data_IF_138063217622
#
_entry.id   IF_138063217622
#
_cell.length_a   1.000
_cell.length_b   1.000
_cell.length_c   1.000
_cell.angle_alpha   90.00
_cell.angle_beta   90.00
_cell.angle_gamma   90.00
#
_symmetry.space_group_name_H-M   'P 1'
#
loop_
_entity.id
_entity.type
_entity.pdbx_description
1 polymer ?
#
# COMPACT_ATOMS: atom_id res chain seq x y z
N UNK A 1 -9.01 -14.94 -16.34
CA UNK A 1 -9.27 -13.51 -16.49
C UNK A 1 -8.16 -13.19 -15.03
N UNK A 2 -7.63 -11.83 -15.76
CA UNK A 2 -6.88 -11.41 -14.98
C UNK A 2 -7.25 -11.08 -13.36
N UNK A 3 -6.32 -11.46 -12.62
CA UNK A 3 -6.46 -10.56 -11.36
C UNK A 3 -6.75 -9.20 -10.91
N UNK A 4 -6.21 -8.66 -12.00
CA UNK A 4 -5.94 -6.88 -11.79
C UNK A 4 -6.61 -6.57 -13.43
N UNK A 5 -7.07 -5.53 -13.43
CA UNK A 5 -7.70 -4.29 -14.31
C UNK A 5 -7.60 -3.49 -13.90
N UNK A 6 -7.44 -2.04 -15.32
CA UNK A 6 -7.49 -1.12 -14.91
C UNK A 6 -8.50 -0.28 -14.09
N UNK A 7 -8.20 0.66 -13.76
CA UNK A 7 -9.21 1.28 -12.36
C UNK A 7 -8.95 0.49 -11.33
N UNK A 8 -8.54 -0.76 -11.11
CA UNK A 8 -8.45 -1.43 -9.53
C UNK A 8 -7.51 -0.70 -8.97
N UNK A 9 -8.14 -0.57 -7.54
CA UNK A 9 -7.72 0.50 -6.05
C UNK A 9 -6.58 -0.49 -5.68
N UNK A 10 -5.53 -0.47 -5.31
CA UNK A 10 -4.80 -1.49 -5.15
C UNK A 10 -3.45 -1.04 -3.84
N UNK A 11 -3.05 -1.62 -2.90
CA UNK A 11 -2.18 -1.85 -1.56
C UNK A 11 -0.95 -2.51 -2.54
N UNK A 12 -0.04 -1.76 -2.22
CA UNK A 12 1.66 -2.51 -2.62
C UNK A 12 2.24 -2.51 -1.50
N UNK A 13 2.70 -3.64 -1.21
CA UNK A 13 3.93 -3.24 -0.60
C UNK A 13 5.15 -4.40 -1.23
N UNK A 14 6.28 -3.62 -0.70
CA UNK A 14 7.39 -3.35 -1.33
C UNK A 14 7.59 -4.92 -1.22
N UNK A 15 8.43 -5.62 -1.68
CA UNK A 15 9.43 -7.21 -1.36
C UNK A 15 10.24 -6.66 -0.45
N UNK A 16 10.31 -7.10 0.70
CA UNK A 16 11.84 -7.29 1.62
C UNK A 16 12.94 -7.94 1.39
N UNK A 17 14.12 -7.63 0.78
CA UNK A 17 15.53 -8.20 0.69
C UNK A 17 16.05 -8.60 1.97
N UNK A 18 16.33 -7.96 3.05
CA UNK A 18 16.68 -7.91 3.89
C UNK A 18 16.08 -7.44 5.05
N UNK A 19 16.12 -8.40 6.56
CA UNK A 19 15.32 -8.06 7.67
C UNK A 19 15.12 -6.62 8.20
N UNK A 20 16.29 -5.99 7.96
CA UNK A 20 16.34 -4.68 8.29
C UNK A 20 15.31 -3.41 7.64
N UNK A 21 14.96 -3.80 6.35
CA UNK A 21 14.27 -3.17 5.13
C UNK A 21 13.43 -2.73 5.93
N UNK A 22 13.07 -1.02 5.87
CA UNK A 22 11.52 -0.71 6.12
C UNK A 22 10.56 -1.11 5.06
N UNK A 23 9.53 -1.16 5.91
CA UNK A 23 8.46 -1.61 4.36
C UNK A 23 7.88 -0.25 4.29
N UNK A 24 7.41 -0.38 3.23
CA UNK A 24 7.29 0.56 2.43
C UNK A 24 6.10 0.07 1.39
N UNK A 25 5.12 0.98 1.22
CA UNK A 25 3.89 0.91 1.07
C UNK A 25 3.34 1.62 0.09
N UNK A 26 2.52 1.50 -0.88
CA UNK A 26 2.38 2.20 -1.89
C UNK A 26 0.54 2.24 -2.30
N UNK A 27 -0.34 2.91 -2.11
CA UNK A 27 -1.63 3.39 -2.42
C UNK A 27 -2.01 4.05 -4.01
N UNK A 28 -3.04 3.21 -4.56
CA UNK A 28 -2.71 3.80 -5.87
C UNK A 28 -4.03 3.20 -6.77
N UNK A 29 -4.05 3.83 -7.71
CA UNK A 29 -5.07 3.02 -9.08
C UNK A 29 -4.35 2.85 -10.37
N UNK A 30 -4.71 1.61 -10.60
CA UNK A 30 -4.39 1.14 -12.02
C UNK A 30 -4.60 2.14 -13.24
N UNK A 31 -3.68 2.54 -13.64
CA UNK A 31 -4.24 3.21 -14.99
C UNK A 31 -3.72 2.22 -16.27
N UNK A 32 -3.39 1.33 -16.08
CA UNK A 32 -2.54 0.15 -17.20
C UNK A 32 -2.33 -1.04 -17.05
N UNK A 33 -2.94 -1.92 -16.97
CA UNK A 33 -2.41 -3.61 -16.97
C UNK A 33 -1.64 -3.93 -18.41
N UNK A 34 -0.73 -4.27 -17.82
CA UNK A 34 0.22 -5.17 -19.10
C UNK A 34 0.81 -6.12 -18.53
N UNK A 35 0.00 -7.38 -18.85
CA UNK A 35 0.03 -8.71 -18.35
C UNK A 35 1.56 -9.56 -17.45
N UNK A 36 2.96 -8.49 -17.43
CA UNK A 36 3.85 -8.57 -16.63
C UNK A 36 4.36 -7.57 -15.80
N UNK A 37 3.35 -6.36 -16.32
CA UNK A 37 2.99 -4.80 -15.42
C UNK A 37 2.13 -4.50 -15.08
N UNK A 38 2.11 -3.50 -14.32
CA UNK A 38 1.04 -2.69 -14.33
C UNK A 38 1.83 -1.37 -13.89
N UNK A 39 0.97 0.09 -14.27
CA UNK A 39 0.91 1.05 -14.07
C UNK A 39 0.44 1.71 -13.00
N UNK A 40 0.84 2.06 -11.71
CA UNK A 40 -0.18 2.53 -10.92
C UNK A 40 0.07 3.80 -10.54
N UNK A 41 -0.83 4.39 -10.43
CA UNK A 41 -0.99 6.49 -10.01
C UNK A 41 -1.43 6.64 -8.45
N UNK A 42 -0.30 7.08 -7.64
CA UNK A 42 -0.74 6.99 -6.31
C UNK A 42 0.30 7.50 -5.23
N UNK A 43 0.03 7.16 -3.95
CA UNK A 43 1.04 7.65 -2.75
C UNK A 43 1.48 6.93 -2.07
N UNK A 44 2.92 7.16 -1.29
CA UNK A 44 3.07 6.40 -0.87
C UNK A 44 3.42 6.27 0.51
N UNK A 45 3.32 5.39 1.58
CA UNK A 45 3.14 5.54 2.67
C UNK A 45 4.78 4.80 3.42
N UNK A 46 5.44 5.57 4.19
CA UNK A 46 6.37 5.42 4.91
C UNK A 46 6.29 5.13 6.09
N UNK A 47 6.49 4.07 6.66
CA UNK A 47 6.55 3.37 7.65
C UNK A 47 7.70 4.31 8.73
N UNK A 48 8.31 5.12 9.16
CA UNK A 48 9.10 5.51 9.88
C UNK A 48 9.58 4.81 11.03
N UNK A 49 10.65 4.28 11.20
CA UNK A 49 11.15 3.52 12.66
C UNK A 49 10.89 4.73 14.02
N UNK A 50 10.91 5.73 13.85
CA UNK A 50 10.83 6.95 14.81
C UNK A 50 9.51 7.32 14.94
N UNK A 51 8.62 7.27 14.41
CA UNK A 51 7.28 7.50 14.70
C UNK A 51 6.45 6.54 14.88
N UNK A 52 6.35 6.47 16.21
CA UNK A 52 5.27 5.25 17.10
C UNK A 52 3.89 5.37 16.70
N UNK A 53 3.32 6.15 16.68
CA UNK A 53 2.24 6.68 16.75
C UNK A 53 1.69 8.15 15.90
N UNK A 54 0.09 7.86 15.27
CA UNK A 54 -0.01 8.73 14.02
C UNK A 54 -1.01 8.01 12.83
N UNK A 55 -1.62 9.43 12.07
CA UNK A 55 -1.85 8.90 11.11
C UNK A 55 -0.79 9.06 9.99
N UNK A 56 -0.04 8.16 9.58
CA UNK A 56 0.87 8.87 8.37
C UNK A 56 0.82 9.48 7.93
N UNK A 57 1.17 10.49 7.29
CA UNK A 57 1.60 10.97 6.09
C UNK A 57 1.51 10.74 4.69
N UNK A 58 0.59 10.70 3.99
CA UNK A 58 1.45 10.23 2.31
C UNK A 58 2.10 11.25 1.94
N UNK A 59 3.30 10.70 1.22
CA UNK A 59 4.31 11.22 0.29
C UNK A 59 3.42 11.96 -0.67
N UNK A 60 4.13 12.89 -1.74
CA UNK A 60 3.70 13.08 -2.98
C UNK A 60 3.54 12.08 -4.20
N UNK A 61 2.25 12.81 -4.63
CA UNK A 61 1.44 11.88 -6.23
C UNK A 61 2.62 11.41 -6.77
N UNK A 62 2.33 10.05 -7.52
CA UNK A 62 3.68 9.53 -8.34
C UNK A 62 3.10 8.49 -8.92
N UNK A 63 3.53 7.98 -10.20
CA UNK A 63 3.34 7.03 -11.34
C UNK A 63 4.51 6.34 -10.62
N UNK A 64 4.47 4.60 -10.38
CA UNK A 64 5.25 3.46 -10.58
C UNK A 64 4.75 2.37 -11.03
N UNK A 65 5.96 2.10 -11.84
CA UNK A 65 5.90 0.89 -12.75
C UNK A 65 5.93 -0.13 -11.41
N UNK A 66 4.91 -1.12 -11.70
CA UNK A 66 5.18 -2.52 -10.97
C UNK A 66 5.54 -3.41 -11.88
N UNK A 67 6.43 -4.73 -11.23
CA UNK A 67 6.70 -5.85 -11.98
C UNK A 67 5.94 -6.89 -11.19
N UNK A 68 4.52 -7.76 -12.03
CA UNK A 68 4.06 -8.36 -11.26
C UNK A 68 4.72 -9.93 -11.25
N UNK A 69 6.39 -10.13 -11.17
CA UNK A 69 7.03 -11.34 -10.69
C UNK A 69 8.25 -10.85 -9.92
N UNK A 70 8.35 -9.47 -9.54
CA UNK A 70 8.96 -8.91 -8.28
C UNK A 70 9.30 -8.83 -7.30
N UNK A 71 7.54 -9.69 -6.59
CA UNK A 71 7.68 -10.63 -5.62
C UNK A 71 7.21 -9.39 -4.37
N UNK A 72 6.58 -8.35 -4.95
CA UNK A 72 5.67 -7.82 -4.07
C UNK A 72 4.21 -7.91 -3.54
N UNK A 73 4.08 -7.77 -2.60
CA UNK A 73 2.11 -8.10 -2.05
C UNK A 73 1.32 -7.32 -2.97
N UNK A 74 0.50 -7.49 -3.45
CA UNK A 74 -1.13 -6.68 -4.19
C UNK A 74 -1.93 -7.15 -3.61
N UNK A 75 -2.64 -6.42 -2.63
CA UNK A 75 -3.82 -6.36 -2.00
C UNK A 75 -5.16 -5.51 -3.00
N UNK A 76 -6.22 -6.61 -3.83
CA UNK A 76 -7.21 -5.60 -4.17
C UNK A 76 -7.75 -5.04 -3.43
N UNK A 77 -7.90 -3.73 -3.30
CA UNK A 77 -9.17 -2.98 -2.64
C UNK A 77 -10.58 -2.66 -3.73
N UNK A 78 -11.37 -2.50 -2.34
CA UNK A 78 -12.86 -2.29 -3.37
C UNK A 78 -12.91 -1.16 -4.52
N UNK A 79 -13.52 -1.05 -5.46
CA UNK A 79 -13.12 -0.35 -6.80
C UNK A 79 -14.19 1.20 -6.80
N UNK A 80 -14.75 0.97 -5.79
CA UNK A 80 -15.75 2.30 -5.52
C UNK A 80 -14.59 3.03 -4.24
N UNK A 81 -13.97 2.39 -3.61
CA UNK A 81 -12.86 3.49 -2.67
C UNK A 81 -12.27 4.52 -2.97
N UNK A 82 -12.37 5.59 -2.19
CA UNK A 82 -12.13 6.87 -2.90
C UNK A 82 -10.39 6.78 -1.60
N UNK A 83 -9.46 6.59 -2.57
CA UNK A 83 -8.13 6.74 -2.16
C UNK A 83 -7.72 7.54 -1.36
N UNK A 84 -8.19 8.80 -1.65
CA UNK A 84 -7.83 10.02 -0.94
C UNK A 84 -8.07 10.09 0.84
N UNK A 85 -9.15 9.49 1.02
CA UNK A 85 -9.78 9.03 1.98
C UNK A 85 -9.07 8.24 2.80
N UNK A 86 -7.95 7.55 2.43
CA UNK A 86 -7.37 6.59 3.01
C UNK A 86 -6.19 6.80 4.01
N UNK A 87 -6.16 6.32 5.13
CA UNK A 87 -5.19 7.06 6.22
C UNK A 87 -4.37 5.51 6.42
N UNK A 88 -3.39 5.85 6.74
CA UNK A 88 -2.70 4.37 7.70
C UNK A 88 -2.74 4.86 9.50
N UNK A 89 -3.03 4.03 10.04
CA UNK A 89 -2.98 4.60 11.16
C UNK A 89 -2.35 3.42 11.86
N UNK A 90 -1.59 3.86 12.79
CA UNK A 90 -0.26 3.38 13.56
C UNK A 90 -0.24 3.70 14.99
N UNK A 91 -0.31 2.57 15.73
CA UNK A 91 0.46 2.35 16.63
C UNK A 91 1.12 1.64 17.66
N UNK A 92 1.96 1.48 18.46
CA UNK A 92 2.85 0.41 18.93
C UNK A 92 3.04 -0.70 18.50
N UNK A 93 1.40 -1.47 18.82
CA UNK A 93 1.42 -2.78 18.46
C UNK A 93 0.21 -2.81 17.10
N UNK A 94 0.00 -2.08 16.50
CA UNK A 94 -1.07 -1.96 15.56
C UNK A 94 -0.98 -1.50 14.40
N UNK A 95 -0.99 -1.77 12.91
CA UNK A 95 -0.91 -1.08 12.07
C UNK A 95 -2.45 -1.09 11.30
N UNK A 96 -3.01 -0.37 11.21
CA UNK A 96 -4.56 -0.43 9.92
C UNK A 96 -4.27 0.73 8.80
N UNK A 97 -4.45 0.20 7.31
CA UNK A 97 -4.94 1.13 6.58
C UNK A 97 -6.87 0.66 6.78
N UNK A 98 -7.22 2.25 6.59
CA UNK A 98 -9.00 2.56 6.55
C UNK A 98 -9.42 3.74 6.32
N UNK A 99 -10.19 3.66 5.88
CA UNK A 99 -11.11 4.55 4.60
C UNK A 99 -12.56 4.90 5.52
N UNK A 100 -12.15 4.71 7.12
CA UNK A 100 -13.41 5.19 8.03
C UNK A 100 -14.07 3.33 8.18
N UNK A 101 -15.30 4.03 7.93
CA UNK A 101 -16.37 2.33 7.64
C UNK A 101 -16.38 1.83 6.34
N UNK A 102 -15.84 2.52 5.18
CA UNK A 102 -15.55 2.02 3.94
C UNK A 102 -15.17 0.60 3.71
N UNK A 103 -14.13 0.77 4.54
CA UNK A 103 -12.66 -0.46 5.01
C UNK A 103 -12.16 -0.26 5.97
N UNK A 104 -11.54 -1.55 6.39
CA UNK A 104 -10.63 -1.77 7.36
C UNK A 104 -9.45 -2.93 7.27
N UNK A 105 -8.03 -2.32 7.00
CA UNK A 105 -7.26 -3.67 6.74
C UNK A 105 -6.63 -4.03 7.93
N UNK A 106 -6.19 -4.45 7.98
CA UNK A 106 -4.83 -5.12 9.42
C UNK A 106 -3.74 -5.34 8.90
N UNK A 107 -2.67 -4.63 8.83
CA UNK A 107 -1.20 -4.90 8.19
C UNK A 107 -0.36 -4.55 9.41
N UNK A 108 -0.64 -5.27 10.72
CA UNK A 108 0.15 -5.35 12.26
C UNK A 108 1.53 -6.36 11.70
N UNK A 109 1.08 -7.26 10.98
CA UNK A 109 2.41 -7.98 10.10
C UNK A 109 3.84 -7.52 9.73
N UNK A 110 3.26 -6.29 9.08
CA UNK A 110 3.86 -5.30 8.63
C UNK A 110 4.87 -4.52 9.42
N UNK A 111 4.32 -4.44 10.60
CA UNK A 111 5.09 -3.49 11.44
C UNK A 111 6.78 -3.96 11.81
N UNK A 112 7.79 -3.21 11.98
CA UNK A 112 9.13 -3.00 12.60
C UNK A 112 8.72 -4.42 14.05
N UNK A 113 9.08 -5.50 13.88
CA UNK A 113 9.46 -6.26 15.11
C UNK A 113 11.08 -5.84 15.64
N UNK A 114 10.77 -5.28 17.28
CA UNK A 114 12.30 -5.25 17.79
C UNK A 114 12.81 -6.02 17.75
#
# INVERSE_FOLDING_TARGET
MPALHDNDRVLIIDRKLFKDDNTRLFLGVVEEYDEVTIRVRGVPFHLSPYEISGAERHGDERVRIISLSAGDLIYLLPRELDISKVQLRRSPKSLMLTAGEAMSLDLSEWLPRA
#
